data_IF_913885663157
#
_entry.id   IF_913885663157
#
_cell.length_a   1.000
_cell.length_b   1.000
_cell.length_c   1.000
_cell.angle_alpha   90.00
_cell.angle_beta   90.00
_cell.angle_gamma   90.00
#
_symmetry.space_group_name_H-M   'P 1'
#
loop_
_entity.id
_entity.type
_entity.pdbx_description
1 polymer ?
#
# COMPACT_ATOMS: atom_id res chain seq x y z
N UNK A 1 4.37 -0.02 23.85
CA UNK A 1 3.64 -1.79 23.56
C UNK A 1 3.28 -1.55 22.20
N UNK A 2 2.54 -1.18 22.04
CA UNK A 2 1.65 -0.98 20.93
C UNK A 2 2.55 -0.45 19.52
N UNK A 3 3.06 0.67 20.00
CA UNK A 3 4.33 0.79 18.83
C UNK A 3 5.59 0.00 18.37
N UNK A 4 6.08 -1.03 19.70
CA UNK A 4 7.12 -2.29 19.25
C UNK A 4 6.19 -3.13 18.70
N UNK A 5 5.25 -3.37 18.92
CA UNK A 5 3.76 -4.76 17.92
C UNK A 5 4.47 -4.19 16.68
N UNK A 6 3.46 -3.04 16.21
CA UNK A 6 3.48 -2.89 14.70
C UNK A 6 4.47 -2.16 14.11
N UNK A 7 5.90 -2.03 14.63
CA UNK A 7 6.87 -2.08 13.81
C UNK A 7 7.59 -3.58 13.65
N UNK A 8 7.39 -4.73 14.65
CA UNK A 8 7.92 -5.73 14.31
C UNK A 8 6.95 -6.34 13.27
N UNK A 9 5.30 -6.37 13.32
CA UNK A 9 4.84 -6.74 12.17
C UNK A 9 5.28 -6.07 10.88
N UNK A 10 5.15 -5.15 10.76
CA UNK A 10 6.06 -4.30 9.29
C UNK A 10 7.10 -4.53 8.97
N UNK A 11 8.30 -5.09 10.34
CA UNK A 11 9.42 -4.91 9.81
C UNK A 11 9.63 -6.75 9.06
N UNK A 12 8.61 -7.63 9.53
CA UNK A 12 8.29 -8.82 9.55
C UNK A 12 7.58 -8.83 7.87
N UNK A 13 6.47 -7.75 7.80
CA UNK A 13 5.83 -7.99 6.56
C UNK A 13 6.45 -7.83 5.21
N UNK A 14 7.80 -6.45 5.56
CA UNK A 14 8.75 -6.55 4.82
C UNK A 14 9.74 -7.46 4.53
N UNK A 15 10.22 -8.00 5.43
CA UNK A 15 11.19 -9.50 5.26
C UNK A 15 10.53 -10.28 4.14
N UNK A 16 9.01 -11.10 4.67
CA UNK A 16 8.48 -11.78 4.20
C UNK A 16 8.11 -10.94 2.31
N UNK A 17 8.04 -9.76 2.36
CA UNK A 17 7.31 -9.59 0.96
C UNK A 17 9.14 -9.50 0.12
N UNK A 18 9.83 -9.42 0.55
CA UNK A 18 11.30 -9.15 -0.28
C UNK A 18 11.52 -10.97 -0.25
N UNK A 19 11.52 -11.87 0.96
CA UNK A 19 11.66 -13.20 0.80
C UNK A 19 10.15 -13.70 -0.59
N UNK A 20 9.51 -13.01 -0.49
CA UNK A 20 8.27 -13.97 -1.29
C UNK A 20 8.07 -13.62 -2.73
N UNK A 21 9.13 -12.31 -2.92
CA UNK A 21 9.13 -11.88 -4.34
C UNK A 21 9.49 -12.90 -5.82
N UNK A 22 10.34 -13.36 -5.07
CA UNK A 22 10.83 -14.81 -6.26
C UNK A 22 9.57 -15.22 -6.72
N UNK A 23 8.40 -15.96 -5.81
CA UNK A 23 6.90 -17.37 -5.63
C UNK A 23 5.92 -16.05 -6.31
N UNK A 24 5.92 -15.20 -5.81
CA UNK A 24 4.57 -13.71 -6.57
C UNK A 24 4.75 -12.82 -7.71
N UNK A 25 6.09 -13.00 -7.90
CA UNK A 25 6.24 -11.98 -9.15
C UNK A 25 5.46 -12.64 -10.26
N UNK A 26 5.08 -11.42 -10.98
CA UNK A 26 4.74 -11.72 -11.99
C UNK A 26 5.10 -11.00 -13.42
N UNK A 27 6.61 -11.75 -14.16
CA UNK A 27 7.38 -10.65 -14.75
C UNK A 27 8.44 -9.99 -13.92
N UNK A 28 7.51 -8.26 -14.26
CA UNK A 28 7.40 -7.26 -13.18
C UNK A 28 6.99 -6.75 -12.28
N UNK A 29 5.54 -7.43 -11.91
CA UNK A 29 4.05 -7.03 -11.13
C UNK A 29 4.55 -7.60 -9.74
N UNK A 30 4.56 -7.50 -8.93
CA UNK A 30 4.73 -7.78 -7.16
C UNK A 30 3.46 -7.66 -6.85
N UNK A 31 3.16 -8.09 -5.75
CA UNK A 31 2.44 -7.58 -4.63
C UNK A 31 2.94 -6.64 -3.70
N UNK A 32 2.28 -5.47 -3.09
CA UNK A 32 2.57 -4.72 -2.32
C UNK A 32 2.35 -4.78 -0.69
N UNK A 33 2.57 -5.97 -0.16
CA UNK A 33 2.05 -6.44 1.45
C UNK A 33 2.10 -5.15 2.44
N UNK A 34 3.27 -4.33 2.23
CA UNK A 34 3.27 -3.73 2.94
C UNK A 34 2.21 -2.43 3.01
N UNK A 35 1.74 -2.26 1.97
CA UNK A 35 0.77 -0.90 1.70
C UNK A 35 -0.64 -2.09 2.34
N UNK A 36 -0.44 -3.14 2.54
CA UNK A 36 -1.68 -3.86 2.94
C UNK A 36 -1.67 -3.57 4.27
N UNK A 37 -0.19 -4.00 4.92
CA UNK A 37 -0.68 -3.70 6.51
C UNK A 37 -0.48 -2.54 7.01
N UNK A 38 -0.26 -1.46 6.60
CA UNK A 38 0.17 -0.34 6.41
C UNK A 38 -1.38 0.49 6.18
N UNK A 39 -2.45 0.24 5.48
CA UNK A 39 -3.80 0.67 5.79
C UNK A 39 -4.53 -0.04 6.54
N UNK A 40 -4.48 -1.73 7.28
CA UNK A 40 -4.63 -2.09 8.57
C UNK A 40 -4.54 -1.25 10.16
N UNK A 41 -3.00 -0.78 10.00
CA UNK A 41 -2.56 -0.30 11.08
C UNK A 41 -2.93 1.34 11.29
N UNK A 42 -3.37 1.54 9.76
CA UNK A 42 -3.57 3.17 10.15
C UNK A 42 -5.04 3.21 9.96
N UNK A 43 -5.87 2.46 9.87
CA UNK A 43 -7.96 2.27 9.81
C UNK A 43 -7.48 2.10 11.54
N UNK A 44 -6.90 1.28 11.76
CA UNK A 44 -7.04 0.85 13.35
C UNK A 44 -6.48 2.28 14.46
N UNK A 45 -5.28 2.43 13.88
CA UNK A 45 -4.70 3.16 14.81
C UNK A 45 -4.49 4.64 14.95
N UNK A 46 -5.33 5.50 13.60
CA UNK A 46 -5.60 6.55 13.10
C UNK A 46 -4.48 7.61 12.68
N UNK A 47 -4.54 8.61 12.50
CA UNK A 47 -3.76 9.36 11.20
C UNK A 47 -2.45 9.18 11.61
N UNK A 48 -1.80 9.75 12.99
CA UNK A 48 -0.05 9.51 13.48
C UNK A 48 0.36 8.62 13.40
N UNK A 49 -0.51 7.99 13.53
CA UNK A 49 0.49 6.55 13.77
C UNK A 49 0.78 6.20 12.08
N UNK A 50 -0.46 5.49 10.99
CA UNK A 50 -0.66 5.75 9.83
C UNK A 50 0.73 6.51 9.28
N UNK A 51 1.00 7.80 9.50
CA UNK A 51 1.54 8.53 8.35
C UNK A 51 3.02 8.03 9.20
N UNK A 52 3.19 8.30 10.48
CA UNK A 52 4.54 7.53 10.67
C UNK A 52 5.10 6.10 10.51
N UNK A 53 4.81 5.23 10.20
CA UNK A 53 4.72 4.29 9.65
C UNK A 53 4.34 3.66 8.31
N UNK A 54 3.93 4.57 7.90
CA UNK A 54 4.27 4.67 6.40
C UNK A 54 5.59 5.55 6.18
N UNK A 55 5.54 6.37 6.73
CA UNK A 55 7.15 7.05 6.63
C UNK A 55 8.68 6.50 6.33
N UNK A 56 8.48 5.61 7.72
CA UNK A 56 9.36 4.72 8.36
C UNK A 56 9.92 3.60 7.54
N UNK A 57 8.58 2.80 7.41
CA UNK A 57 8.43 1.54 6.41
C UNK A 57 8.70 1.93 4.79
N UNK A 58 8.08 2.80 4.13
CA UNK A 58 8.92 3.18 2.63
C UNK A 58 9.80 3.92 2.48
N UNK A 59 10.75 4.60 3.82
CA UNK A 59 12.25 4.66 4.01
C UNK A 59 13.13 3.59 3.77
N UNK A 60 12.66 2.62 4.49
CA UNK A 60 13.39 0.88 4.71
C UNK A 60 13.37 0.44 3.34
N UNK A 61 12.47 0.16 2.65
CA UNK A 61 12.07 -0.14 1.34
C UNK A 61 12.68 0.42 0.20
N UNK A 62 12.79 1.84 0.33
CA UNK A 62 13.63 2.64 -0.54
C UNK A 62 15.34 2.53 -0.44
N UNK A 63 15.61 2.27 0.94
CA UNK A 63 16.97 2.04 1.30
C UNK A 63 17.55 0.48 1.04
N UNK A 64 16.56 -0.26 0.73
CA UNK A 64 16.66 -1.82 0.56
C UNK A 64 16.46 -1.85 -1.54
N UNK A 65 15.94 -1.37 -1.83
CA UNK A 65 15.77 -1.31 -3.42
C UNK A 65 17.00 -0.62 -4.83
N UNK A 66 18.01 -0.47 -3.80
CA UNK A 66 19.18 -0.38 -4.64
C UNK A 66 19.29 1.07 -5.35
N UNK A 67 20.03 1.39 -6.43
CA UNK A 67 20.70 2.55 -6.83
C UNK A 67 19.39 3.30 -7.57
N UNK A 68 18.77 1.98 -8.05
CA UNK A 68 17.98 2.72 -9.39
C UNK A 68 16.32 2.95 -9.31
N UNK A 69 16.25 2.96 -7.67
CA UNK A 69 14.80 3.75 -7.34
C UNK A 69 14.52 5.06 -7.05
N UNK A 70 13.82 5.90 -7.45
CA UNK A 70 13.41 7.66 -6.90
C UNK A 70 13.92 7.35 -4.96
N UNK A 71 14.34 7.42 -4.63
CA UNK A 71 14.73 7.85 -2.76
C UNK A 71 13.85 9.52 -2.84
N UNK A 72 12.80 8.35 -1.58
CA UNK A 72 12.26 9.64 -1.28
C UNK A 72 10.42 9.08 -1.63
N UNK A 73 10.27 8.83 -3.11
CA UNK A 73 8.86 8.50 -3.56
C UNK A 73 8.05 7.47 -2.71
N UNK A 74 8.76 6.61 -2.19
CA UNK A 74 7.75 5.34 -1.51
C UNK A 74 7.52 5.76 -0.13
N UNK A 75 8.34 6.18 0.55
CA UNK A 75 8.33 7.43 2.06
C UNK A 75 7.26 8.24 1.84
N UNK A 76 6.57 8.91 0.39
CA UNK A 76 5.71 10.11 0.54
C UNK A 76 4.31 9.40 0.23
N UNK A 77 4.47 8.46 -1.43
CA UNK A 77 3.13 7.90 -1.31
C UNK A 77 2.80 6.71 -0.32
N UNK A 78 3.39 6.42 0.71
CA UNK A 78 3.17 5.79 2.00
C UNK A 78 2.63 6.78 3.00
N UNK A 79 3.53 7.44 3.09
CA UNK A 79 2.51 8.80 4.47
C UNK A 79 1.40 9.02 3.81
N UNK A 80 1.22 9.29 2.80
CA UNK A 80 -0.23 9.76 1.78
C UNK A 80 -1.20 8.84 2.04
N UNK A 81 -0.96 7.66 1.82
CA UNK A 81 -1.68 6.36 2.25
C UNK A 81 -2.29 6.23 3.38
N UNK A 82 -1.33 6.33 4.30
CA UNK A 82 -1.36 5.76 5.89
C UNK A 82 -2.30 6.86 6.71
N UNK A 83 -1.99 8.24 6.17
CA UNK A 83 -3.01 9.44 5.91
C UNK A 83 -4.17 9.18 5.68
N UNK A 84 -4.77 8.99 4.72
CA UNK A 84 -5.93 9.23 3.66
C UNK A 84 -6.57 7.99 4.37
N UNK A 85 -6.29 6.76 4.26
CA UNK A 85 -6.68 5.94 4.80
C UNK A 85 -7.03 5.78 6.73
N UNK A 86 -6.47 6.61 7.19
CA UNK A 86 -6.71 7.13 8.20
C UNK A 86 -8.06 7.45 8.85
N UNK A 87 -8.68 8.16 8.00
CA UNK A 87 -9.99 8.77 8.07
C UNK A 87 -11.25 7.83 7.93
N UNK A 88 -10.76 6.87 7.51
CA UNK A 88 -11.69 5.74 7.57
C UNK A 88 -12.00 5.33 8.97
N UNK A 89 -10.96 5.22 9.65
CA UNK A 89 -11.24 4.90 10.86
C UNK A 89 -12.49 5.72 11.95
N UNK A 90 -12.43 6.80 11.47
CA UNK A 90 -13.72 7.77 12.33
C UNK A 90 -15.01 7.30 11.37
N UNK A 91 -14.80 7.35 10.21
CA UNK A 91 -16.11 7.18 9.23
C UNK A 91 -16.74 5.47 9.27
N UNK A 92 -15.96 4.60 9.99
CA UNK A 92 -16.49 3.13 10.41
C UNK A 92 -17.75 3.23 10.22
N UNK A 93 -18.30 4.12 11.50
CA UNK A 93 -19.26 3.72 11.88
C UNK A 93 -20.49 4.63 11.46
N UNK A 94 -20.43 5.70 10.12
CA UNK A 94 -21.21 6.36 9.19
C UNK A 94 -21.21 6.11 8.41
N UNK A 95 -20.28 5.35 7.39
CA UNK A 95 -20.55 4.84 6.00
C UNK A 95 -21.21 3.44 5.98
N UNK A 96 -21.63 3.42 4.41
CA UNK A 96 -21.95 2.10 4.53
C UNK A 96 -20.92 1.22 4.33
N UNK A 97 -21.06 0.11 4.10
CA UNK A 97 -19.89 -1.00 3.93
C UNK A 97 -19.29 -1.14 2.27
N UNK A 98 -20.21 -0.66 1.38
CA UNK A 98 -20.06 -0.58 0.07
C UNK A 98 -19.00 0.89 -0.19
N UNK A 99 -19.56 1.69 0.79
CA UNK A 99 -18.87 3.34 0.34
C UNK A 99 -17.39 3.28 1.18
N UNK A 100 -17.42 2.20 2.26
CA UNK A 100 -16.02 2.25 2.92
C UNK A 100 -15.28 1.68 2.07
N UNK A 101 -15.73 0.41 1.76
CA UNK A 101 -14.45 -0.45 0.60
C UNK A 101 -14.21 0.65 -0.41
N UNK A 102 -15.26 1.31 -1.45
CA UNK A 102 -14.86 1.96 -2.69
C UNK A 102 -13.52 3.07 -1.94
N UNK A 103 -13.96 3.42 -0.84
CA UNK A 103 -12.88 4.34 -0.38
C UNK A 103 -11.43 4.22 -0.20
N UNK A 104 -11.06 3.02 0.41
CA UNK A 104 -9.93 2.44 0.54
C UNK A 104 -9.16 2.02 -0.85
N UNK A 105 -10.10 0.96 -1.46
CA UNK A 105 -10.03 0.75 -3.13
C UNK A 105 -9.41 2.08 -3.58
N UNK A 106 -10.38 2.96 -3.48
CA UNK A 106 -9.76 4.57 -4.38
C UNK A 106 -8.56 4.87 -3.94
N UNK A 107 -7.85 4.95 -2.42
CA UNK A 107 -7.08 5.26 -1.97
C UNK A 107 -5.94 4.31 -2.65
N UNK A 108 -5.72 3.55 -2.78
CA UNK A 108 -4.42 2.37 -3.47
C UNK A 108 -4.67 2.78 -4.54
N UNK A 109 -6.01 2.96 -5.43
CA UNK A 109 -5.65 2.89 -7.20
C UNK A 109 -4.84 4.06 -6.79
N UNK A 110 -5.17 5.11 -6.33
CA UNK A 110 -4.14 6.54 -6.51
C UNK A 110 -2.92 6.44 -5.80
N UNK A 111 -2.76 5.65 -5.15
CA UNK A 111 -1.77 5.47 -4.52
C UNK A 111 -0.29 4.69 -5.77
N UNK A 112 -1.06 3.69 -6.28
CA UNK A 112 -0.47 3.28 -7.20
C UNK A 112 -0.12 3.97 -8.50
N UNK A 113 -1.18 4.70 -8.50
CA UNK A 113 -0.92 5.46 -9.53
C UNK A 113 0.03 6.42 -9.48
N UNK A 114 0.41 6.91 -9.12
CA UNK A 114 0.73 8.34 -8.59
C UNK A 114 2.53 7.94 -8.63
N UNK A 115 2.50 6.64 -8.00
CA UNK A 115 4.04 5.74 -8.29
C UNK A 115 4.48 5.06 -9.29
N UNK A 116 3.09 5.08 -10.00
CA UNK A 116 3.45 4.29 -11.56
C UNK A 116 3.66 5.59 -12.09
N UNK A 117 3.37 6.54 -12.05
CA UNK A 117 3.31 7.88 -12.86
C UNK A 117 4.91 8.38 -12.99
N UNK A 118 5.39 8.25 -11.60
CA UNK A 118 7.13 8.81 -11.70
C UNK A 118 7.88 7.50 -12.36
N UNK A 119 7.77 6.06 -12.00
CA UNK A 119 8.54 4.77 -12.14
C UNK A 119 8.66 4.35 -13.48
N UNK A 120 7.35 4.78 -14.38
CA UNK A 120 7.33 4.32 -15.62
C UNK A 120 7.06 5.72 -16.08
N UNK A 121 7.27 6.43 -16.41
CA UNK A 121 7.68 7.56 -17.25
C UNK A 121 7.94 7.67 -18.77
N UNK A 122 9.12 6.78 -18.63
CA UNK A 122 9.34 6.10 -19.98
C UNK A 122 8.36 5.52 -21.02
N UNK A 123 7.80 4.34 -19.89
CA UNK A 123 6.56 3.35 -20.77
C UNK A 123 5.74 4.67 -21.40
N UNK A 124 4.99 5.66 -20.15
CA UNK A 124 3.77 6.79 -20.63
C UNK A 124 3.72 7.21 -21.61
N UNK A 125 5.27 7.84 -22.15
CA UNK A 125 6.01 8.66 -23.16
C UNK A 125 5.47 7.45 -24.60
N UNK A 126 6.26 6.48 -24.26
CA UNK A 126 6.35 5.72 -25.63
C UNK A 126 5.37 4.83 -26.27
N UNK A 127 4.36 4.47 -24.67
CA UNK A 127 3.23 3.64 -24.61
C UNK A 127 1.95 3.63 -23.78
N UNK A 128 1.27 4.63 -24.19
CA UNK A 128 0.36 4.91 -22.76
C UNK A 128 -1.19 3.78 -22.59
N UNK A 129 -0.97 3.13 -23.74
CA UNK A 129 -1.50 1.94 -23.31
C UNK A 129 -1.30 0.81 -22.48
N UNK A 130 0.28 0.55 -22.62
CA UNK A 130 1.03 -0.17 -22.21
C UNK A 130 1.24 0.12 -20.56
N UNK A 131 1.28 1.75 -20.25
CA UNK A 131 1.13 2.06 -19.30
C UNK A 131 -0.10 1.77 -18.03
N UNK A 132 -1.42 2.03 -19.10
CA UNK A 132 -2.61 1.87 -18.16
C UNK A 132 -3.08 0.41 -17.85
N UNK A 133 -2.02 -0.96 -18.91
CA UNK A 133 -2.20 -1.87 -18.61
C UNK A 133 -1.49 -2.49 -17.00
N UNK A 134 -0.12 -1.74 -17.22
CA UNK A 134 0.64 -1.78 -15.75
C UNK A 134 0.34 -1.72 -15.37
N UNK A 135 -0.37 -0.26 -14.59
CA UNK A 135 -0.60 0.51 -13.70
C UNK A 135 -1.73 -0.37 -13.11
N UNK A 136 -2.61 -0.61 -14.18
CA UNK A 136 -4.09 -1.49 -13.21
C UNK A 136 -3.22 -3.11 -12.94
N UNK A 137 -1.99 -3.73 -13.90
CA UNK A 137 -2.07 -4.89 -13.03
C UNK A 137 -1.07 -4.84 -11.70
N UNK A 138 0.09 -4.00 -11.29
CA UNK A 138 0.13 -3.74 -10.11
C UNK A 138 -0.90 -3.61 -9.23
N UNK A 139 -1.25 -2.34 -9.13
CA UNK A 139 -2.68 -2.41 -8.58
C UNK A 139 -3.80 -3.31 -7.91
N UNK A 140 -4.29 -4.03 -9.15
CA UNK A 140 -5.65 -5.24 -9.09
C UNK A 140 -4.50 -6.66 -8.28
N UNK A 141 -2.94 -6.62 -9.03
CA UNK A 141 -2.31 -7.73 -8.40
C UNK A 141 -2.66 -7.61 -6.57
N UNK A 142 -2.40 -6.28 -6.04
CA UNK A 142 -2.57 -6.19 -4.75
C UNK A 142 -4.05 -6.49 -4.28
N UNK A 143 -4.97 -5.82 -4.73
CA UNK A 143 -6.25 -5.69 -4.65
C UNK A 143 -6.23 -7.26 -4.09
N UNK A 144 -6.06 -8.15 -5.21
CA UNK A 144 -6.61 -9.30 -4.80
C UNK A 144 -6.57 -10.15 -3.52
N UNK A 145 -4.50 -9.84 -2.78
CA UNK A 145 -4.28 -10.14 -2.11
C UNK A 145 -5.28 -9.32 -0.93
N UNK A 146 -5.54 -8.02 -0.92
CA UNK A 146 -6.22 -7.39 -0.33
C UNK A 146 -8.07 -8.21 0.15
N UNK A 147 -8.05 -8.12 -1.13
CA UNK A 147 -9.92 -8.97 -0.96
C UNK A 147 -9.32 -10.65 -0.54
N UNK A 148 -9.14 -10.94 -0.38
CA UNK A 148 -8.79 -12.42 0.22
C UNK A 148 -9.16 -12.38 1.77
N UNK A 149 -7.65 -10.75 2.29
CA UNK A 149 -7.87 -10.49 3.61
C UNK A 149 -9.37 -10.40 3.83
N UNK A 150 -9.96 -9.57 2.93
CA UNK A 150 -11.07 -9.21 3.35
C UNK A 150 -12.17 -10.02 4.04
N UNK A 151 -12.16 -11.21 3.34
CA UNK A 151 -12.86 -12.24 3.75
C UNK A 151 -12.46 -13.40 5.10
N UNK A 152 -11.35 -13.15 5.77
CA UNK A 152 -10.94 -13.67 6.57
C UNK A 152 -10.96 -12.21 8.30
N UNK A 153 -10.35 -11.27 7.96
CA UNK A 153 -10.31 -10.36 8.68
C UNK A 153 -10.95 -8.82 8.23
N UNK A 154 -12.20 -8.68 7.66
CA UNK A 154 -12.72 -7.51 7.36
C UNK A 154 -11.96 -6.03 7.77
N UNK A 155 -11.70 -5.09 6.90
CA UNK A 155 -11.61 -3.77 7.72
C UNK A 155 -12.48 -3.15 8.16
N UNK A 156 -13.90 -3.24 8.18
CA UNK A 156 -14.95 -2.86 8.70
C UNK A 156 -14.83 -2.97 10.18
N UNK A 157 -14.38 -4.20 9.87
CA UNK A 157 -14.90 -4.89 11.75
C UNK A 157 -13.12 -4.48 13.07
N UNK A 158 -12.59 -3.51 12.11
CA UNK A 158 -11.53 -3.45 13.09
C UNK A 158 -11.00 -2.38 14.12
N UNK A 159 -12.61 -2.68 14.58
CA UNK A 159 -12.15 -1.58 15.85
C UNK A 159 -11.97 -2.35 17.04
#
# INVERSE_FOLDING_TARGET
>A
MIFFKYTLILLATFIFQSWSSEFFSVGTIDPDFCVIILLYISIKNGGMVGTLFGFFIGLFIDLSSGTNQFFGLTPLVYTMTGYFSSFLKEENQRLNKIYFTSIWVFILLVQFLIFSLIVYQQLLIQSPSMFIIKWLATSMYTLIFIGILQVITPLYKIQ
#
